data_IF_919942173868
#
_entry.id   IF_919942173868
#
_cell.length_a   1.000
_cell.length_b   1.000
_cell.length_c   1.000
_cell.angle_alpha   90.00
_cell.angle_beta   90.00
_cell.angle_gamma   90.00
#
_symmetry.space_group_name_H-M   'P 1'
#
loop_
_entity.id
_entity.type
_entity.pdbx_description
1 polymer ?
#
# COMPACT_ATOMS: atom_id res chain seq x y z
N UNK A 1 27.79 -20.26 31.66
CA UNK A 1 26.64 -20.02 29.67
C UNK A 1 26.17 -18.46 30.12
N UNK A 2 26.88 -17.59 28.99
CA UNK A 2 25.73 -16.06 29.39
C UNK A 2 24.49 -16.26 28.95
N UNK A 3 23.83 -16.04 29.88
CA UNK A 3 21.96 -15.74 29.89
C UNK A 3 21.46 -14.68 28.65
N UNK A 4 21.36 -15.19 28.03
CA UNK A 4 21.28 -15.12 26.12
C UNK A 4 19.64 -13.75 26.48
N UNK A 5 19.99 -12.98 26.82
CA UNK A 5 18.38 -11.61 26.61
C UNK A 5 18.00 -11.66 25.10
N UNK A 6 16.94 -12.45 25.34
CA UNK A 6 15.93 -12.35 23.76
C UNK A 6 15.85 -11.04 23.78
N UNK A 7 16.81 -10.60 22.12
CA UNK A 7 16.51 -9.44 21.63
C UNK A 7 15.42 -9.10 21.16
N UNK A 8 14.05 -8.58 21.43
CA UNK A 8 12.81 -8.20 21.06
C UNK A 8 12.98 -6.93 20.76
N UNK A 9 12.08 -6.40 20.04
CA UNK A 9 12.32 -4.51 19.70
C UNK A 9 10.19 -4.73 19.08
N UNK A 10 10.02 -3.41 19.25
CA UNK A 10 8.86 -2.86 18.89
C UNK A 10 8.90 -1.74 17.67
N UNK A 11 7.56 -1.91 16.53
CA UNK A 11 8.06 -1.15 15.77
C UNK A 11 6.31 -0.51 15.35
N UNK A 12 6.12 0.63 15.61
CA UNK A 12 4.67 1.06 14.88
C UNK A 12 4.83 1.27 13.59
N UNK A 13 4.04 0.64 12.84
CA UNK A 13 3.89 0.72 10.99
C UNK A 13 2.86 1.89 11.19
N UNK A 14 2.84 2.97 10.55
CA UNK A 14 1.82 3.91 10.26
C UNK A 14 1.34 3.93 9.15
N UNK A 15 0.09 4.22 8.27
CA UNK A 15 0.01 4.51 7.27
C UNK A 15 -1.03 5.83 7.37
N UNK A 16 -0.77 6.69 6.65
CA UNK A 16 -1.31 8.10 6.32
C UNK A 16 -2.07 7.82 4.69
N UNK A 17 -3.38 7.02 5.11
CA UNK A 17 -4.33 7.17 3.89
C UNK A 17 -5.12 8.58 3.78
N UNK A 18 -5.96 8.20 2.82
CA UNK A 18 -6.22 9.45 2.30
C UNK A 18 -7.45 9.60 2.80
N UNK A 19 -7.98 9.12 3.82
CA UNK A 19 -9.43 8.90 4.47
C UNK A 19 -8.99 8.74 5.92
N UNK A 20 -8.34 7.72 6.13
CA UNK A 20 -7.77 6.87 7.61
C UNK A 20 -6.38 7.20 8.03
N UNK A 21 -5.82 7.54 9.27
CA UNK A 21 -4.33 6.91 9.74
C UNK A 21 -4.76 5.29 10.13
N UNK A 22 -4.08 4.28 9.71
CA UNK A 22 -3.73 3.35 10.69
C UNK A 22 -3.11 3.06 11.22
N UNK A 23 -2.41 2.37 12.18
CA UNK A 23 -1.33 2.26 12.96
C UNK A 23 -1.51 0.42 13.07
N UNK A 24 -0.17 -0.38 13.19
CA UNK A 24 -0.22 -1.62 14.02
C UNK A 24 0.81 -1.34 14.80
N UNK A 25 1.11 -1.80 15.97
CA UNK A 25 2.48 -2.37 16.49
C UNK A 25 2.84 -3.68 16.88
N UNK A 26 3.71 -4.12 16.23
CA UNK A 26 4.41 -5.29 16.11
C UNK A 26 5.63 -5.47 17.09
N UNK A 27 5.59 -6.35 18.23
CA UNK A 27 7.04 -6.91 18.83
C UNK A 27 7.53 -7.99 18.09
N UNK A 28 8.72 -7.89 17.50
CA UNK A 28 9.66 -8.85 16.80
C UNK A 28 10.16 -9.88 18.00
N UNK A 29 9.99 -11.33 18.21
CA UNK A 29 10.88 -11.49 18.70
C UNK A 29 11.85 -12.86 17.63
N UNK A 30 12.81 -13.69 18.29
CA UNK A 30 13.45 -14.78 17.94
C UNK A 30 12.30 -15.81 17.05
N UNK A 31 11.13 -15.67 17.55
CA UNK A 31 10.11 -16.71 17.08
C UNK A 31 9.20 -16.10 16.32
N UNK A 32 9.04 -14.73 15.58
CA UNK A 32 8.43 -14.03 14.91
C UNK A 32 7.94 -12.83 15.31
N UNK A 33 7.22 -12.35 14.45
CA UNK A 33 6.11 -10.81 15.15
C UNK A 33 4.82 -11.50 16.07
N UNK A 34 4.34 -10.55 16.85
CA UNK A 34 3.46 -10.63 17.83
C UNK A 34 2.79 -9.18 17.62
N UNK A 35 1.20 -8.96 17.66
CA UNK A 35 0.53 -7.94 17.48
C UNK A 35 0.63 -7.75 18.71
N UNK A 36 0.98 -6.34 18.92
CA UNK A 36 1.00 -5.45 20.28
C UNK A 36 -0.37 -4.46 20.60
N UNK A 37 -1.05 -4.06 19.55
CA UNK A 37 -1.87 -2.76 19.46
C UNK A 37 -1.98 -2.70 17.82
N UNK A 38 -3.40 -1.92 18.03
CA UNK A 38 -3.90 -1.32 16.30
C UNK A 38 -4.81 -0.11 16.83
N UNK A 39 -4.83 0.41 16.07
CA UNK A 39 -5.86 1.65 15.88
C UNK A 39 -6.32 2.41 14.24
N UNK A 40 -7.43 2.62 14.22
CA UNK A 40 -7.82 3.52 13.39
C UNK A 40 -8.35 4.68 13.61
N UNK A 41 -8.30 5.59 12.92
CA UNK A 41 -8.75 6.94 13.10
C UNK A 41 -9.02 7.97 11.90
N UNK A 42 -10.45 8.31 11.83
CA UNK A 42 -10.79 9.01 10.57
C UNK A 42 -10.63 10.46 10.57
N UNK A 43 -10.48 10.83 9.18
CA UNK A 43 -10.02 12.12 9.30
C UNK A 43 -11.32 12.62 8.56
N UNK A 44 -11.43 14.33 9.33
CA UNK A 44 -12.69 14.92 8.76
C UNK A 44 -12.74 14.96 7.46
N UNK A 45 -11.59 15.07 7.12
CA UNK A 45 -11.01 16.04 5.76
C UNK A 45 -9.98 15.15 5.15
N UNK A 46 -10.15 15.18 3.78
CA UNK A 46 -9.09 14.34 3.14
C UNK A 46 -7.64 15.81 2.80
N UNK A 47 -6.72 15.54 4.09
CA UNK A 47 -5.55 15.64 4.55
C UNK A 47 -4.70 15.45 3.71
N UNK A 48 -5.05 14.36 2.43
CA UNK A 48 -3.72 14.14 1.75
C UNK A 48 -2.91 14.51 1.27
N UNK A 49 -3.21 16.11 0.77
CA UNK A 49 -2.70 17.49 0.49
C UNK A 49 -1.38 17.70 1.27
N UNK A 50 -0.48 17.46 1.35
CA UNK A 50 0.18 18.13 2.90
C UNK A 50 1.09 19.07 2.28
N UNK A 51 0.18 19.81 1.47
CA UNK A 51 1.13 21.59 0.82
C UNK A 51 0.76 22.68 2.16
N UNK A 52 -0.08 22.55 2.67
CA UNK A 52 -0.87 23.27 3.86
C UNK A 52 -0.27 22.54 5.40
N UNK A 53 0.98 24.31 6.03
CA UNK A 53 1.37 23.14 7.55
C UNK A 53 0.01 23.23 8.29
N UNK A 54 -1.43 23.86 7.97
CA UNK A 54 -2.36 23.69 8.67
C UNK A 54 -2.88 22.18 8.29
N UNK A 55 -2.93 21.22 7.48
CA UNK A 55 -3.21 20.03 7.27
C UNK A 55 -2.27 19.22 8.03
N UNK A 56 -0.83 19.49 7.95
CA UNK A 56 0.53 18.89 8.59
C UNK A 56 0.33 18.55 9.97
N UNK A 57 -0.37 19.55 10.64
CA UNK A 57 -0.68 20.30 11.87
C UNK A 57 -1.77 19.00 12.25
N UNK A 58 -3.12 19.11 11.88
CA UNK A 58 -3.90 18.54 12.19
C UNK A 58 -3.59 17.38 11.82
N UNK A 59 -3.11 16.27 10.79
CA UNK A 59 -2.68 14.84 10.76
C UNK A 59 -1.50 14.71 12.07
N UNK A 60 -0.65 15.59 12.48
CA UNK A 60 0.36 14.78 13.38
C UNK A 60 -0.27 14.63 14.86
N UNK A 61 -1.51 15.73 14.67
CA UNK A 61 -2.21 15.65 16.06
C UNK A 61 -3.47 14.77 16.07
N UNK A 62 -3.97 14.30 14.70
CA UNK A 62 -4.52 12.79 14.85
C UNK A 62 -3.69 11.61 15.07
N UNK A 63 -2.32 11.87 14.43
CA UNK A 63 -1.91 10.38 14.35
C UNK A 63 -1.63 10.70 16.42
N UNK A 64 -0.80 11.31 16.86
CA UNK A 64 -0.80 11.46 18.27
C UNK A 64 -2.33 11.23 19.42
N UNK A 65 -3.16 11.42 19.21
CA UNK A 65 -4.50 11.03 19.47
C UNK A 65 -4.45 9.28 18.85
N UNK A 66 -4.55 8.94 18.13
CA UNK A 66 -4.63 7.37 17.93
C UNK A 66 -3.37 6.98 18.38
N UNK A 67 -2.19 6.87 18.41
CA UNK A 67 -1.39 6.34 19.06
C UNK A 67 -1.43 6.55 20.53
N UNK A 68 -2.11 6.96 21.13
CA UNK A 68 -2.13 7.44 22.89
C UNK A 68 -3.61 6.45 23.20
N UNK A 69 -4.81 6.37 22.02
CA UNK A 69 -6.03 5.41 22.33
C UNK A 69 -5.70 4.15 21.91
N UNK A 70 -4.77 4.05 20.90
CA UNK A 70 -4.33 2.44 20.74
C UNK A 70 -3.07 2.18 21.76
N UNK A 71 -2.85 3.08 22.36
CA UNK A 71 -1.70 2.59 23.81
C UNK A 71 -0.49 1.95 23.22
N UNK A 72 0.13 2.46 22.31
CA UNK A 72 1.52 2.54 21.56
C UNK A 72 2.71 2.38 22.38
N UNK A 73 2.93 1.57 22.88
CA UNK A 73 4.17 1.37 23.48
C UNK A 73 5.55 1.60 22.73
N UNK A 74 5.72 1.55 21.59
CA UNK A 74 7.25 2.48 21.12
C UNK A 74 7.16 3.66 21.06
N UNK A 75 7.96 4.15 20.55
CA UNK A 75 8.29 5.50 19.73
C UNK A 75 8.96 5.04 17.92
N UNK A 76 9.09 3.83 18.04
CA UNK A 76 9.92 3.95 17.06
C UNK A 76 8.59 3.48 15.94
N UNK A 77 8.86 4.41 14.60
CA UNK A 77 7.83 4.34 13.79
C UNK A 77 8.12 4.31 12.53
N UNK A 78 7.75 3.56 11.61
CA UNK A 78 7.72 3.44 9.97
C UNK A 78 6.40 3.66 9.26
N UNK A 79 6.74 4.57 8.32
CA UNK A 79 5.64 5.10 7.25
C UNK A 79 5.93 4.76 6.14
N UNK A 80 4.59 4.91 4.96
CA UNK A 80 4.41 4.43 3.83
C UNK A 80 4.33 6.34 3.41
N UNK A 81 5.28 6.33 2.14
CA UNK A 81 4.71 7.47 1.42
C UNK A 81 3.87 6.70 -0.20
N UNK A 82 2.87 7.49 0.25
CA UNK A 82 1.97 6.95 -1.32
C UNK A 82 2.50 6.79 -2.52
N UNK A 83 2.43 5.40 -3.11
CA UNK A 83 2.67 5.14 -4.77
C UNK A 83 2.47 6.88 -5.68
N UNK A 84 1.89 7.59 -5.27
CA UNK A 84 1.48 8.95 -6.16
C UNK A 84 2.86 9.61 -6.43
N UNK A 85 3.18 9.80 -4.76
CA UNK A 85 4.43 10.55 -4.66
C UNK A 85 6.14 9.63 -5.19
N UNK A 86 6.24 8.93 -5.26
CA UNK A 86 7.02 7.69 -5.68
C UNK A 86 7.83 7.43 -6.75
N UNK A 87 8.28 7.52 -7.39
CA UNK A 87 8.86 6.88 -8.62
C UNK A 87 9.52 5.41 -8.32
N UNK A 88 9.11 4.52 -8.91
CA UNK A 88 9.51 3.29 -9.05
C UNK A 88 9.88 2.68 -10.57
N UNK A 89 11.30 2.43 -10.67
CA UNK A 89 11.89 1.81 -12.17
C UNK A 89 12.34 0.42 -11.77
N UNK A 90 12.68 -0.14 -12.97
CA UNK A 90 13.92 -1.45 -12.50
C UNK A 90 14.92 -0.64 -14.01
N UNK A 91 16.12 0.00 -13.50
CA UNK A 91 17.02 0.07 -14.47
C UNK A 91 17.97 -1.15 -14.39
N UNK A 92 18.93 -1.40 -15.94
CA UNK A 92 19.52 -2.62 -16.15
C UNK A 92 20.70 -1.38 -16.29
N UNK A 93 21.89 -1.97 -15.58
CA UNK A 93 23.34 -1.71 -15.67
C UNK A 93 24.11 -3.16 -16.34
N UNK A 94 25.19 -2.24 -17.00
CA UNK A 94 26.21 -3.67 -17.30
C UNK A 94 26.95 -4.10 -16.09
N UNK A 95 27.31 -4.71 -16.37
CA UNK A 95 28.78 -5.40 -15.71
C UNK A 95 29.67 -4.43 -15.06
N UNK A 96 29.66 -4.25 -13.72
CA UNK A 96 30.59 -3.24 -12.88
C UNK A 96 30.81 -3.30 -11.72
N UNK A 97 32.09 -2.79 -11.12
CA UNK A 97 32.07 -3.18 -9.68
C UNK A 97 30.99 -2.48 -8.75
N UNK A 98 30.38 -2.69 -7.59
CA UNK A 98 29.83 -2.15 -6.90
C UNK A 98 30.28 -0.69 -6.58
N UNK A 99 31.39 -0.27 -6.02
CA UNK A 99 31.63 1.07 -6.02
C UNK A 99 31.04 1.94 -7.60
N UNK A 100 31.06 1.89 -8.78
CA UNK A 100 30.60 2.70 -9.48
C UNK A 100 29.18 2.57 -9.60
N UNK A 101 28.42 1.67 -8.82
CA UNK A 101 27.03 1.74 -9.17
C UNK A 101 26.04 2.90 -9.03
N UNK A 102 26.81 3.44 -7.88
CA UNK A 102 25.63 4.78 -7.12
C UNK A 102 25.82 5.70 -8.49
N UNK A 103 26.90 6.13 -8.97
CA UNK A 103 27.21 7.37 -9.82
C UNK A 103 26.67 6.54 -11.40
N UNK A 104 26.72 5.30 -11.37
CA UNK A 104 26.17 4.95 -12.98
C UNK A 104 24.37 5.03 -12.75
N UNK A 105 23.77 4.57 -11.64
CA UNK A 105 22.40 5.03 -10.77
C UNK A 105 22.28 6.50 -11.32
N UNK A 106 22.95 7.45 -10.85
CA UNK A 106 23.21 8.89 -10.66
C UNK A 106 22.71 9.31 -12.33
N UNK A 107 23.15 9.04 -13.22
CA UNK A 107 23.63 9.38 -14.84
C UNK A 107 21.77 8.53 -15.19
N UNK A 108 21.71 7.21 -14.73
CA UNK A 108 20.30 6.76 -15.56
C UNK A 108 19.18 7.44 -15.31
N UNK A 109 18.99 7.94 -13.63
CA UNK A 109 18.04 8.49 -12.69
C UNK A 109 17.76 10.03 -13.76
N UNK A 110 18.94 10.72 -14.30
CA UNK A 110 18.38 11.91 -14.54
C UNK A 110 17.74 12.11 -16.24
N UNK A 111 18.46 10.81 -16.49
CA UNK A 111 17.36 10.48 -18.00
C UNK A 111 15.61 10.35 -17.80
N UNK A 112 15.18 9.91 -16.39
CA UNK A 112 13.72 9.61 -16.29
C UNK A 112 13.21 10.71 -15.29
N UNK A 113 13.51 10.72 -14.23
CA UNK A 113 12.84 11.63 -13.23
C UNK A 113 12.29 13.20 -13.42
N UNK A 114 11.36 13.54 -13.12
CA UNK A 114 10.41 14.21 -13.64
C UNK A 114 11.18 15.87 -12.74
N UNK A 115 11.70 15.69 -11.97
CA UNK A 115 12.53 17.00 -11.03
C UNK A 115 14.23 16.60 -11.15
N UNK A 116 14.65 17.62 -10.82
CA UNK A 116 16.60 17.96 -10.67
C UNK A 116 16.30 16.81 -9.31
N UNK A 117 17.90 16.15 -9.66
CA UNK A 117 18.05 14.97 -8.86
C UNK A 117 18.26 15.71 -7.48
N UNK A 118 19.00 17.41 -7.23
CA UNK A 118 18.80 17.83 -5.87
C UNK A 118 17.53 17.49 -5.21
N UNK A 119 16.64 17.61 -5.67
CA UNK A 119 15.50 18.00 -5.02
C UNK A 119 14.89 16.35 -4.87
N UNK A 120 15.34 15.55 -5.04
CA UNK A 120 15.03 14.05 -4.86
C UNK A 120 15.89 12.99 -4.21
N UNK A 121 15.07 12.40 -3.12
CA UNK A 121 15.67 11.47 -2.46
C UNK A 121 15.79 10.22 -3.01
N UNK A 122 16.36 9.33 -2.71
CA UNK A 122 17.23 7.87 -3.72
C UNK A 122 17.35 6.61 -3.03
N UNK A 123 16.54 5.93 -2.98
CA UNK A 123 16.92 4.87 -2.51
C UNK A 123 16.95 3.22 -4.00
N UNK A 124 17.22 2.35 -3.57
CA UNK A 124 17.53 1.87 -4.68
C UNK A 124 18.13 0.06 -4.14
N UNK A 125 17.53 -0.88 -4.44
CA UNK A 125 17.87 -2.16 -4.37
C UNK A 125 18.67 -3.40 -5.78
N UNK A 126 19.63 -4.32 -5.77
CA UNK A 126 20.12 -4.87 -6.34
C UNK A 126 19.15 -6.25 -6.43
N UNK A 127 18.82 -6.24 -7.75
CA UNK A 127 17.74 -7.16 -8.05
C UNK A 127 18.67 -8.66 -8.49
N UNK A 128 18.43 -9.84 -8.09
CA UNK A 128 19.19 -11.03 -8.36
C UNK A 128 18.77 -11.16 -10.12
N UNK A 129 20.03 -11.12 -11.48
CA UNK A 129 19.68 -11.36 -12.46
C UNK A 129 20.60 -12.40 -12.98
N UNK A 130 20.18 -13.04 -14.25
CA UNK A 130 20.78 -14.29 -14.41
C UNK A 130 21.83 -13.87 -15.43
N UNK A 131 21.90 -12.57 -15.62
CA UNK A 131 22.74 -11.71 -16.94
C UNK A 131 23.94 -11.41 -16.52
N UNK A 132 25.13 -10.92 -17.51
CA UNK A 132 25.90 -10.53 -16.95
C UNK A 132 25.91 -9.17 -15.99
N UNK A 133 24.60 -8.33 -16.72
CA UNK A 133 24.60 -7.33 -16.24
C UNK A 133 23.79 -7.20 -14.92
N UNK A 134 23.54 -5.72 -14.12
CA UNK A 134 22.85 -5.63 -12.38
C UNK A 134 21.72 -5.03 -13.18
N UNK A 135 20.31 -5.18 -12.31
CA UNK A 135 19.19 -5.47 -12.71
C UNK A 135 19.19 -4.13 -11.48
N UNK A 136 18.33 -3.11 -11.14
CA UNK A 136 18.34 -2.41 -10.41
C UNK A 136 17.23 -1.51 -9.87
N UNK A 137 16.41 -2.02 -8.83
CA UNK A 137 15.21 -1.40 -8.40
C UNK A 137 15.56 -0.16 -7.64
N UNK A 138 15.27 0.63 -8.20
CA UNK A 138 15.69 2.56 -8.12
C UNK A 138 13.93 2.79 -7.49
N UNK A 139 14.10 3.96 -6.17
CA UNK A 139 12.71 4.44 -5.70
C UNK A 139 13.45 5.61 -5.53
N UNK A 140 12.54 6.78 -5.76
CA UNK A 140 12.55 7.88 -5.74
C UNK A 140 11.47 8.84 -5.79
N UNK A 141 11.80 9.70 -4.65
CA UNK A 141 10.74 10.64 -3.72
C UNK A 141 11.17 12.16 -3.85
N UNK A 142 10.34 13.44 -4.30
CA UNK A 142 10.48 14.60 -3.91
C UNK A 142 11.41 14.92 -2.62
N UNK A 143 11.95 15.42 -1.75
CA UNK A 143 12.89 15.75 -0.51
C UNK A 143 11.79 16.61 0.18
N UNK A 144 11.29 17.34 -0.13
CA UNK A 144 10.23 18.22 0.51
C UNK A 144 8.92 17.44 1.19
N UNK A 145 8.68 16.38 0.74
CA UNK A 145 7.69 15.07 0.87
C UNK A 145 8.38 14.21 1.75
N UNK A 146 9.54 14.00 2.05
CA UNK A 146 10.02 13.18 3.32
C UNK A 146 10.39 13.96 4.21
N UNK A 147 10.49 15.33 3.91
CA UNK A 147 10.93 16.22 5.10
C UNK A 147 9.34 16.89 5.70
N UNK A 148 8.37 16.63 5.01
CA UNK A 148 6.87 16.91 5.11
C UNK A 148 6.70 15.98 6.54
N UNK A 149 6.41 14.46 5.97
CA UNK A 149 6.95 13.03 6.93
C UNK A 149 7.69 13.53 8.24
N UNK A 150 8.66 13.97 8.30
CA UNK A 150 9.67 13.74 9.07
C UNK A 150 9.08 14.50 10.49
N UNK A 151 8.66 15.83 9.62
CA UNK A 151 7.81 16.96 10.80
C UNK A 151 7.06 16.43 11.29
N UNK A 152 5.62 15.72 10.44
CA UNK A 152 4.58 15.07 11.01
C UNK A 152 4.90 14.14 12.46
N UNK A 153 5.26 13.14 12.18
CA UNK A 153 5.98 12.62 13.07
C UNK A 153 7.13 12.94 14.12
N UNK A 154 8.03 13.97 13.58
CA UNK A 154 8.71 14.48 15.24
C UNK A 154 7.00 15.66 15.93
N UNK A 155 6.42 15.96 15.21
CA UNK A 155 5.02 16.77 16.20
C UNK A 155 4.41 15.55 16.81
N UNK A 156 4.20 14.11 16.34
CA UNK A 156 3.32 13.19 16.98
C UNK A 156 4.47 11.96 18.20
N UNK A 157 6.02 12.86 18.24
CA UNK A 157 6.55 12.22 19.37
C UNK A 157 6.83 11.00 19.28
N UNK A 158 6.81 10.90 17.59
CA UNK A 158 7.21 9.22 16.91
C UNK A 158 8.74 9.50 16.63
N UNK A 159 9.83 8.80 16.32
CA UNK A 159 10.80 8.68 15.73
C UNK A 159 10.72 7.88 14.74
N UNK A 160 10.82 8.59 13.51
CA UNK A 160 10.78 8.12 12.04
C UNK A 160 12.24 7.16 11.66
N UNK A 161 11.75 5.70 12.18
CA UNK A 161 13.34 4.97 11.58
C UNK A 161 13.18 4.56 10.06
N UNK A 162 11.93 4.71 9.24
CA UNK A 162 11.89 4.32 7.63
C UNK A 162 10.66 4.77 7.42
N UNK A 163 11.13 5.21 6.15
CA UNK A 163 10.06 5.67 5.25
C UNK A 163 10.45 4.77 3.80
N UNK A 164 9.25 4.11 3.51
CA UNK A 164 9.17 3.57 2.17
C UNK A 164 7.98 3.56 1.30
N UNK A 165 7.95 2.99 0.16
CA UNK A 165 6.29 3.10 -0.46
C UNK A 165 5.47 2.02 0.03
N UNK A 166 4.03 2.86 0.10
CA UNK A 166 3.10 1.54 0.29
C UNK A 166 2.80 0.38 -0.26
N UNK A 167 3.38 0.28 -1.51
CA UNK A 167 3.53 -1.08 -1.97
C UNK A 167 4.50 -2.17 -1.83
N UNK A 168 5.58 -1.60 -1.25
CA UNK A 168 6.35 -2.18 -0.78
C UNK A 168 6.23 -2.48 0.68
N UNK A 169 5.43 -2.25 1.51
CA UNK A 169 4.51 -2.59 2.45
C UNK A 169 3.89 -3.63 2.68
N UNK A 170 2.86 -3.25 1.85
CA UNK A 170 1.78 -4.05 1.49
C UNK A 170 1.90 -5.45 0.81
N UNK A 171 3.05 -5.45 0.05
CA UNK A 171 3.78 -6.85 -0.46
C UNK A 171 4.11 -7.53 0.80
N UNK A 172 5.07 -6.96 1.46
CA UNK A 172 5.57 -7.41 2.44
C UNK A 172 4.39 -8.23 3.55
N UNK A 173 3.31 -7.96 3.53
CA UNK A 173 2.27 -8.54 4.80
C UNK A 173 1.17 -9.35 3.94
N UNK A 174 0.78 -9.41 2.55
CA UNK A 174 0.00 -10.14 1.40
C UNK A 174 0.13 -11.30 0.81
N UNK A 175 1.72 -11.18 0.59
CA UNK A 175 2.41 -11.76 -0.78
C UNK A 175 3.74 -12.64 0.27
N UNK A 176 3.54 -13.89 0.00
CA UNK A 176 4.89 -14.99 0.26
C UNK A 176 6.20 -14.87 -1.02
N UNK A 177 7.25 -15.04 -0.70
CA UNK A 177 8.41 -14.49 -1.22
C UNK A 177 8.26 -14.92 -3.31
N UNK A 178 7.81 -16.18 -3.09
CA UNK A 178 7.95 -16.81 -4.79
C UNK A 178 6.84 -16.86 -5.75
N UNK A 179 5.48 -15.72 -5.21
CA UNK A 179 5.28 -15.70 -6.41
C UNK A 179 4.82 -14.38 -6.89
N UNK A 180 4.54 -14.79 -8.46
CA UNK A 180 4.29 -13.51 -9.26
C UNK A 180 2.69 -12.91 -8.87
N UNK A 181 2.27 -11.92 -8.37
CA UNK A 181 1.52 -11.64 -8.14
C UNK A 181 0.73 -10.18 -8.78
N UNK A 182 -0.31 -10.07 -9.03
CA UNK A 182 -0.45 -8.53 -8.99
C UNK A 182 -1.61 -8.08 -7.54
N UNK A 183 -0.98 -6.89 -6.81
CA UNK A 183 -1.31 -5.97 -5.93
C UNK A 183 -2.58 -5.15 -6.34
N UNK A 184 -3.48 -5.21 -6.08
CA UNK A 184 -4.54 -4.16 -6.20
C UNK A 184 -5.05 -3.82 -4.83
N UNK A 185 -4.42 -2.68 -4.28
CA UNK A 185 -4.99 -1.73 -2.75
C UNK A 185 -5.95 -0.81 -3.53
N UNK A 186 -7.33 -0.76 -3.28
CA UNK A 186 -8.40 0.48 -3.49
C UNK A 186 -8.53 0.73 -2.22
N UNK A 187 -8.21 2.23 -2.37
CA UNK A 187 -8.26 3.57 -0.94
C UNK A 187 -9.30 4.19 -0.92
N UNK A 188 -9.63 5.24 -0.34
CA UNK A 188 -10.71 5.71 -0.70
C UNK A 188 -10.41 6.75 -1.57
N UNK A 189 -9.59 7.46 -2.30
CA UNK A 189 -9.34 8.50 -3.01
C UNK A 189 -8.72 8.18 -4.70
N UNK A 190 -8.17 6.88 -4.11
CA UNK A 190 -6.89 6.27 -5.61
C UNK A 190 -6.77 4.64 -5.17
N UNK A 191 -6.35 4.29 -6.23
CA UNK A 191 -5.87 2.45 -6.19
C UNK A 191 -4.47 2.47 -6.87
N UNK A 192 -3.85 1.66 -6.07
CA UNK A 192 -2.71 1.36 -6.19
C UNK A 192 -2.38 0.26 -6.90
N UNK A 193 -1.65 -0.26 -8.33
CA UNK A 193 -2.05 -1.30 -9.03
C UNK A 193 0.04 -2.07 -9.60
N UNK A 194 0.17 -2.87 -8.69
CA UNK A 194 1.55 -3.27 -9.48
C UNK A 194 1.48 -4.79 -9.66
N UNK A 195 2.54 -4.98 -10.23
CA UNK A 195 3.11 -6.76 -10.38
C UNK A 195 4.08 -6.75 -9.42
N UNK A 196 4.03 -7.58 -8.71
CA UNK A 196 5.63 -8.33 -7.57
C UNK A 196 5.72 -9.42 -8.07
N UNK A 197 6.94 -9.48 -8.71
CA UNK A 197 7.73 -10.75 -9.37
C UNK A 197 8.91 -11.23 -8.44
N UNK A 198 9.46 -12.14 -8.38
CA UNK A 198 10.30 -12.54 -7.35
C UNK A 198 10.73 -11.41 -5.74
N UNK A 199 9.51 -11.23 -5.18
CA UNK A 199 9.47 -10.00 -4.73
C UNK A 199 9.08 -8.86 -4.64
N UNK A 200 9.65 -8.35 -5.76
CA UNK A 200 9.78 -6.88 -6.38
C UNK A 200 8.98 -6.22 -6.95
N UNK A 201 8.40 -5.41 -6.85
CA UNK A 201 7.46 -4.54 -7.63
C UNK A 201 8.47 -3.89 -8.79
N UNK A 202 7.89 -4.91 -9.99
CA UNK A 202 8.49 -4.93 -11.58
C UNK A 202 7.64 -3.91 -12.15
N UNK A 203 6.26 -3.78 -11.91
CA UNK A 203 5.31 -2.28 -12.44
C UNK A 203 4.75 -1.97 -11.40
N UNK A 204 5.00 -0.37 -11.22
CA UNK A 204 3.55 -0.12 -10.39
C UNK A 204 3.05 1.26 -11.14
N UNK A 205 1.46 1.92 -10.85
CA UNK A 205 0.73 2.57 -11.30
C UNK A 205 -0.26 2.88 -10.29
N UNK A 206 -0.08 4.24 -10.21
CA UNK A 206 -1.35 4.83 -9.24
C UNK A 206 -2.64 5.35 -10.01
N UNK A 207 -3.79 5.18 -9.74
CA UNK A 207 -5.10 5.71 -10.72
C UNK A 207 -5.94 6.95 -9.18
N UNK A 208 -6.19 7.76 -9.49
CA UNK A 208 -7.05 8.65 -8.37
C UNK A 208 -8.34 8.33 -8.49
N UNK A 209 -8.62 6.97 -8.65
CA UNK A 209 -10.16 6.39 -8.28
C UNK A 209 -10.06 5.59 -6.99
N UNK A 210 -11.05 5.73 -6.40
CA UNK A 210 -11.52 4.48 -5.42
C UNK A 210 -12.64 4.47 -4.60
N UNK A 211 -13.07 4.30 -3.47
CA UNK A 211 -14.13 4.39 -2.88
C UNK A 211 -14.59 5.26 -2.55
N UNK A 212 -14.46 6.54 -3.10
CA UNK A 212 -15.24 7.77 -3.04
C UNK A 212 -15.40 8.30 -4.25
N UNK A 213 -14.64 7.65 -5.50
CA UNK A 213 -14.94 7.78 -6.75
C UNK A 213 -16.67 6.91 -7.19
N UNK A 214 -16.68 5.89 -6.27
CA UNK A 214 -17.64 5.05 -6.36
C UNK A 214 -19.04 5.45 -5.82
N UNK A 215 -18.94 6.03 -4.86
CA UNK A 215 -20.05 6.57 -4.07
C UNK A 215 -20.38 8.04 -4.58
N UNK A 216 -19.85 8.69 -5.03
CA UNK A 216 -20.13 10.05 -5.86
C UNK A 216 -20.80 9.31 -7.53
N UNK A 217 -20.33 8.34 -7.43
CA UNK A 217 -20.87 7.77 -8.73
C UNK A 217 -22.71 7.43 -8.76
N UNK A 218 -22.56 6.47 -7.26
CA UNK A 218 -23.94 6.51 -7.20
C UNK A 218 -25.14 7.37 -6.83
N UNK A 219 -24.70 8.41 -5.77
CA UNK A 219 -25.46 9.58 -5.49
C UNK A 219 -25.65 10.42 -6.71
N UNK A 220 -25.07 10.70 -8.11
CA UNK A 220 -25.33 11.12 -8.77
C UNK A 220 -26.20 10.55 -9.83
N UNK A 221 -26.23 9.27 -9.64
CA UNK A 221 -27.23 7.91 -11.20
C UNK A 221 -28.21 7.56 -9.80
N UNK A 222 -28.16 7.89 -8.30
CA UNK A 222 -29.80 7.78 -7.89
C UNK A 222 -30.07 8.87 -7.53
N UNK A 223 -29.52 10.18 -7.44
CA UNK A 223 -30.26 11.47 -6.33
C UNK A 223 -30.19 10.86 -5.42
N UNK A 224 -29.11 10.59 -4.31
CA UNK A 224 -29.19 10.26 -3.09
C UNK A 224 -27.94 10.68 -2.31
N UNK A 225 -28.10 11.37 -0.78
CA UNK A 225 -27.35 11.88 -0.12
C UNK A 225 -25.96 10.70 0.41
N UNK A 226 -24.92 11.17 0.80
CA UNK A 226 -23.49 10.68 1.14
C UNK A 226 -23.41 9.32 1.94
N UNK A 227 -24.14 9.36 2.70
CA UNK A 227 -24.19 8.20 3.94
C UNK A 227 -25.44 7.32 2.90
N UNK A 228 -26.44 7.61 2.26
CA UNK A 228 -27.09 6.67 1.91
C UNK A 228 -26.46 5.74 0.28
N UNK A 229 -25.32 7.01 -0.25
CA UNK A 229 -24.69 6.09 -1.37
C UNK A 229 -24.02 4.67 -0.74
N UNK A 230 -22.74 5.74 0.03
CA UNK A 230 -22.38 4.56 0.90
C UNK A 230 -22.44 3.00 1.56
N UNK A 231 -23.96 3.50 2.11
CA UNK A 231 -24.76 2.56 2.61
C UNK A 231 -25.08 1.83 1.46
N UNK A 232 -25.70 2.32 0.28
CA UNK A 232 -25.66 1.48 -1.35
C UNK A 232 -24.63 0.67 -1.73
N UNK A 233 -23.35 0.87 -1.54
CA UNK A 233 -22.23 0.33 -1.83
C UNK A 233 -21.88 -0.46 -1.31
N UNK A 234 -21.69 -0.34 0.14
CA UNK A 234 -21.51 -1.52 1.01
C UNK A 234 -22.88 -2.74 0.83
N UNK A 235 -23.74 -2.46 1.09
CA UNK A 235 -24.87 -2.81 1.07
C UNK A 235 -25.11 -3.53 -0.63
N UNK A 236 -24.97 -3.39 -1.47
CA UNK A 236 -25.08 -4.11 -2.84
C UNK A 236 -24.36 -4.56 -3.11
N UNK A 237 -22.89 -4.08 -3.29
CA UNK A 237 -21.61 -4.35 -3.85
C UNK A 237 -21.57 -4.19 -5.35
N UNK A 238 -21.04 -5.16 -5.58
CA UNK A 238 -20.54 -5.70 -7.19
C UNK A 238 -21.45 -6.95 -7.70
N UNK A 239 -21.99 -6.62 -8.89
CA UNK A 239 -23.39 -7.24 -9.86
C UNK A 239 -22.42 -8.64 -9.65
N UNK A 240 -23.13 -10.01 -9.34
CA UNK A 240 -22.87 -11.49 -9.40
C UNK A 240 -22.77 -11.86 -11.11
N UNK A 241 -24.26 -11.21 -11.91
CA UNK A 241 -24.71 -11.52 -13.21
C UNK A 241 -24.39 -10.39 -13.76
N UNK A 242 -23.81 -10.18 -15.01
CA UNK A 242 -23.75 -8.72 -16.13
C UNK A 242 -25.42 -8.43 -16.30
N UNK A 243 -26.85 -9.02 -16.01
CA UNK A 243 -27.60 -8.33 -17.12
C UNK A 243 -29.01 -8.41 -16.02
N UNK A 244 -28.95 -8.65 -14.11
CA UNK A 244 -29.98 -8.09 -13.63
C UNK A 244 -28.67 -7.63 -12.54
N UNK A 245 -29.12 -6.49 -12.02
CA UNK A 245 -28.34 -5.46 -10.87
C UNK A 245 -29.17 -4.95 -10.38
N UNK A 246 -29.22 -4.27 -9.05
CA UNK A 246 -29.73 -3.03 -8.50
C UNK A 246 -28.80 -1.57 -9.06
N UNK A 247 -29.76 -0.77 -9.67
CA UNK A 247 -28.81 0.31 -10.47
C UNK A 247 -28.12 0.87 -9.62
N UNK A 248 -27.80 0.88 -7.80
CA UNK A 248 -26.36 1.18 -7.41
C UNK A 248 -24.85 0.19 -7.54
N UNK A 249 -25.64 -1.08 -7.86
CA UNK A 249 -24.76 -2.29 -8.55
C UNK A 249 -24.15 -2.27 -9.65
N UNK A 250 -24.69 -1.29 -10.72
CA UNK A 250 -24.42 -1.11 -11.92
C UNK A 250 -23.52 0.24 -11.93
N UNK A 251 -23.96 1.46 -10.97
CA UNK A 251 -23.34 2.99 -10.90
C UNK A 251 -21.84 2.24 -9.74
N UNK A 252 -21.51 1.32 -9.35
CA UNK A 252 -20.61 0.25 -8.80
C UNK A 252 -19.89 -0.21 -10.04
N UNK A 253 -20.61 -1.43 -11.03
CA UNK A 253 -19.87 -1.69 -11.64
C UNK A 253 -19.24 -0.65 -12.92
N UNK A 254 -20.11 0.35 -13.43
CA UNK A 254 -19.72 1.45 -14.44
C UNK A 254 -17.88 2.33 -14.22
N UNK A 255 -17.81 2.06 -12.66
CA UNK A 255 -16.26 2.75 -12.21
C UNK A 255 -15.58 2.12 -11.94
N UNK A 256 -15.64 0.26 -11.39
CA UNK A 256 -15.08 -0.39 -11.65
C UNK A 256 -14.21 -1.13 -12.71
N UNK A 257 -15.67 -0.77 -14.41
CA UNK A 257 -14.95 -1.61 -15.17
C UNK A 257 -13.97 -0.68 -16.20
N UNK A 258 -14.68 1.17 -15.86
CA UNK A 258 -13.87 1.80 -17.30
C UNK A 258 -12.81 2.24 -16.55
N UNK A 259 -12.57 2.16 -14.88
CA UNK A 259 -11.57 3.27 -14.44
C UNK A 259 -10.28 1.82 -14.10
N UNK A 260 -10.68 1.24 -13.44
CA UNK A 260 -9.76 -0.05 -12.70
C UNK A 260 -9.43 -1.17 -13.11
N UNK A 261 -10.82 -1.71 -14.06
CA UNK A 261 -10.32 -3.34 -14.72
C UNK A 261 -9.64 -2.77 -15.89
N UNK A 262 -10.08 -1.32 -17.03
CA UNK A 262 -9.39 -0.99 -17.53
C UNK A 262 -7.87 -0.54 -17.59
N UNK A 263 -7.07 0.00 -16.38
CA UNK A 263 -5.73 -0.10 -15.96
C UNK A 263 -5.07 -1.09 -15.17
N UNK A 264 -6.03 -2.60 -14.70
CA UNK A 264 -5.19 -3.09 -14.56
C UNK A 264 -5.10 -4.25 -16.10
N UNK A 265 -5.87 -4.45 -16.97
CA UNK A 265 -5.66 -4.67 -17.85
C UNK A 265 -4.53 -3.87 -18.66
N UNK A 266 -4.43 -2.62 -18.80
CA UNK A 266 -3.25 -2.06 -19.55
C UNK A 266 -2.05 -2.57 -18.60
N UNK A 267 -2.21 -3.10 -17.48
CA UNK A 267 -0.40 -3.19 -16.35
C UNK A 267 -0.08 -4.60 -16.84
N UNK A 268 -1.20 -4.99 -16.89
CA UNK A 268 -1.29 -6.65 -17.36
C UNK A 268 -0.60 -6.89 -18.77
N UNK A 269 -1.08 -6.35 -19.32
CA UNK A 269 -0.52 -6.27 -20.96
C UNK A 269 1.08 -5.79 -20.93
N UNK A 270 0.91 -4.28 -20.37
CA UNK A 270 2.41 -3.71 -20.18
C UNK A 270 3.89 -4.99 -19.24
N UNK A 271 3.07 -5.50 -18.61
CA UNK A 271 4.11 -6.63 -18.13
C UNK A 271 4.03 -7.57 -19.33
N UNK A 272 3.35 -8.41 -19.81
CA UNK A 272 3.85 -9.59 -20.51
C UNK A 272 4.08 -9.27 -21.74
N UNK A 273 4.26 -7.90 -22.55
CA UNK A 273 4.65 -7.29 -23.43
C UNK A 273 6.95 -7.37 -23.42
N UNK A 274 6.59 -7.37 -22.09
CA UNK A 274 8.06 -7.23 -21.69
C UNK A 274 8.90 -8.51 -20.76
N UNK A 275 8.15 -9.42 -20.58
CA UNK A 275 8.84 -10.40 -19.37
C UNK A 275 8.03 -11.87 -20.16
N UNK A 276 7.18 -11.55 -20.63
CA UNK A 276 5.84 -12.97 -20.82
C UNK A 276 5.94 -13.65 -19.88
N UNK A 277 5.74 -13.49 -19.20
CA UNK A 277 5.67 -14.19 -17.74
C UNK A 277 4.31 -14.26 -17.59
N UNK A 278 3.78 -15.31 -16.62
CA UNK A 278 2.14 -15.23 -16.32
C UNK A 278 1.91 -14.51 -15.12
N UNK A 279 0.93 -13.65 -14.48
CA UNK A 279 0.55 -13.74 -13.34
C UNK A 279 -0.38 -14.56 -12.79
N UNK A 280 0.05 -15.05 -11.54
CA UNK A 280 -0.18 -16.17 -11.21
C UNK A 280 -1.75 -16.22 -10.20
N UNK A 281 -1.74 -14.99 -9.77
CA UNK A 281 -3.24 -14.77 -8.88
C UNK A 281 -3.12 -13.09 -8.82
N UNK A 282 -4.55 -12.97 -8.35
CA UNK A 282 -4.84 -11.38 -8.13
C UNK A 282 -4.96 -11.18 -6.68
N UNK A 283 -4.48 -10.17 -5.63
CA UNK A 283 -4.62 -9.94 -4.40
C UNK A 283 -5.00 -8.51 -4.25
N UNK A 284 -6.29 -8.56 -3.78
CA UNK A 284 -7.08 -7.25 -3.64
C UNK A 284 -6.56 -6.68 -1.77
N UNK A 285 -6.80 -5.60 -1.74
CA UNK A 285 -6.26 -5.13 -0.62
C UNK A 285 -7.14 -3.54 -0.58
N UNK A 286 -6.84 -2.92 0.84
CA UNK A 286 -7.73 -2.08 1.27
C UNK A 286 -9.02 -2.15 1.50
N UNK A 287 -9.73 -0.56 1.56
CA UNK A 287 -11.09 -0.29 2.25
C UNK A 287 -12.11 -0.88 1.41
N UNK A 288 -11.62 -0.92 0.00
CA UNK A 288 -12.80 -1.65 -0.55
C UNK A 288 -12.61 -3.31 -0.71
N UNK A 289 -11.74 -3.98 -0.72
CA UNK A 289 -11.57 -5.39 0.11
C UNK A 289 -13.01 -5.76 0.14
N UNK A 290 -13.55 -4.79 1.19
CA UNK A 290 -14.81 -5.55 1.46
C UNK A 290 -16.40 -5.22 0.71
N UNK A 291 -15.88 -4.82 -0.49
CA UNK A 291 -17.36 -4.38 -1.59
C UNK A 291 -17.62 -5.86 -2.18
N UNK A 292 -18.67 -6.23 -1.71
CA UNK A 292 -20.00 -7.68 -1.96
C UNK A 292 -19.14 -7.98 -3.03
N UNK A 293 -18.95 -9.71 -3.38
CA UNK A 293 -18.77 -10.25 -5.24
C UNK A 293 -16.83 -9.27 -5.76
N UNK A 294 -16.43 -8.62 -5.53
CA UNK A 294 -15.26 -8.12 -5.43
C UNK A 294 -14.21 -9.24 -5.78
N UNK A 295 -14.06 -10.40 -5.42
CA UNK A 295 -12.85 -11.62 -5.53
C UNK A 295 -13.76 -11.83 -7.15
N UNK A 296 -14.70 -12.30 -6.78
CA UNK A 296 -15.60 -13.05 -7.89
C UNK A 296 -15.09 -12.05 -9.35
N UNK A 297 -15.81 -10.89 -9.00
CA UNK A 297 -15.38 -10.00 -10.18
C UNK A 297 -14.33 -9.95 -10.83
N UNK A 298 -13.47 -9.82 -10.13
CA UNK A 298 -12.17 -9.60 -10.79
C UNK A 298 -11.76 -10.80 -11.41
N UNK A 299 -11.80 -12.12 -11.06
CA UNK A 299 -11.68 -13.19 -11.28
C UNK A 299 -12.28 -13.62 -12.66
N UNK A 300 -13.67 -13.12 -12.86
CA UNK A 300 -14.38 -13.18 -14.15
C UNK A 300 -13.67 -12.23 -15.08
N UNK A 301 -13.22 -11.10 -14.83
CA UNK A 301 -13.19 -9.99 -15.73
C UNK A 301 -11.42 -10.08 -16.49
N UNK A 302 -10.82 -10.83 -15.38
CA UNK A 302 -9.23 -10.57 -16.02
C UNK A 302 -8.84 -12.42 -15.62
N UNK A 303 -9.74 -13.29 -15.91
CA UNK A 303 -9.44 -14.80 -15.57
C UNK A 303 -8.33 -14.86 -14.76
N UNK A 304 -7.96 -14.47 -13.90
CA UNK A 304 -6.94 -14.55 -13.05
C UNK A 304 -7.47 -14.86 -11.73
N UNK A 305 -7.18 -16.09 -10.78
CA UNK A 305 -7.64 -16.58 -9.43
C UNK A 305 -7.45 -15.18 -8.79
N UNK A 306 -8.31 -14.62 -7.69
CA UNK A 306 -8.60 -13.39 -7.03
C UNK A 306 -8.65 -13.76 -5.75
N UNK A 307 -7.92 -13.15 -4.77
CA UNK A 307 -8.16 -13.81 -3.50
C UNK A 307 -8.14 -12.44 -2.93
N UNK A 308 -8.89 -11.68 -1.24
CA UNK A 308 -8.34 -10.86 -0.68
C UNK A 308 -6.78 -11.06 -0.11
N UNK A 309 -6.27 -10.17 0.27
CA UNK A 309 -4.72 -9.78 0.55
C UNK A 309 -4.97 -10.44 2.66
N UNK A 310 -4.99 -10.98 3.52
CA UNK A 310 -4.72 -11.57 4.51
C UNK A 310 -3.37 -10.85 5.38
N UNK A 311 -3.37 -9.88 5.69
CA UNK A 311 -1.49 -9.23 6.32
C UNK A 311 -1.49 -10.03 7.89
N UNK A 312 -2.35 -11.21 8.22
CA UNK A 312 -1.79 -12.01 9.43
C UNK A 312 -1.03 -12.81 9.53
N UNK A 313 -1.28 -13.59 8.42
CA UNK A 313 -0.90 -14.99 8.08
C UNK A 313 0.77 -15.36 8.64
N UNK A 314 1.01 -14.44 9.44
CA UNK A 314 2.82 -14.81 9.96
C UNK A 314 3.13 -13.67 11.00
N UNK A 315 1.77 -13.30 12.09
CA UNK A 315 1.49 -12.71 13.15
C UNK A 315 1.00 -13.48 14.36
N UNK A 316 1.53 -13.73 15.28
CA UNK A 316 0.75 -14.15 16.39
C UNK A 316 -0.39 -13.17 17.00
N UNK A 317 -1.10 -13.43 17.48
CA UNK A 317 -2.33 -12.37 17.88
C UNK A 317 -3.50 -13.11 19.11
N UNK A 318 -4.12 -12.60 20.38
CA UNK A 318 -4.72 -13.52 20.65
C UNK A 318 -5.97 -13.83 19.93
N UNK A 319 -6.03 -14.82 20.27
CA UNK A 319 -7.42 -15.70 19.59
C UNK A 319 -8.79 -15.15 19.58
N UNK A 320 -9.19 -14.45 20.78
CA UNK A 320 -10.14 -13.30 20.82
C UNK A 320 -10.20 -12.44 20.06
N UNK A 321 -9.50 -11.64 19.24
CA UNK A 321 -9.61 -11.34 18.32
C UNK A 321 -9.52 -11.52 16.71
N UNK A 322 -9.12 -12.72 16.47
CA UNK A 322 -9.44 -13.29 15.17
C UNK A 322 -10.19 -12.99 14.43
N UNK A 323 -11.65 -12.91 15.04
CA UNK A 323 -13.03 -12.25 13.44
C UNK A 323 -12.77 -10.97 13.51
N UNK A 324 -12.30 -10.01 14.02
CA UNK A 324 -11.89 -8.78 14.00
C UNK A 324 -11.03 -8.24 13.26
N UNK A 325 -9.87 -8.88 13.48
CA UNK A 325 -8.48 -9.15 13.01
C UNK A 325 -9.21 -8.92 11.06
N UNK A 326 -9.52 -10.43 11.10
CA UNK A 326 -9.58 -10.79 9.74
C UNK A 326 -11.07 -10.34 9.23
N UNK A 327 -11.80 -9.56 9.67
CA UNK A 327 -12.40 -8.40 9.23
C UNK A 327 -11.86 -6.96 8.86
N UNK A 328 -11.08 -6.37 9.41
CA UNK A 328 -10.23 -5.58 9.57
C UNK A 328 -9.13 -5.21 8.88
N UNK A 329 -8.71 -6.62 8.71
CA UNK A 329 -6.90 -7.31 8.07
C UNK A 329 -6.80 -6.07 6.62
N UNK A 330 -7.36 -6.50 5.87
CA UNK A 330 -7.45 -5.70 4.47
C UNK A 330 -7.15 -4.16 4.46
N UNK A 331 -7.88 -3.36 5.63
CA UNK A 331 -7.53 -1.95 5.67
C UNK A 331 -6.11 -1.71 6.30
N UNK A 332 -5.48 -2.42 7.43
CA UNK A 332 -4.97 -2.39 7.99
C UNK A 332 -3.42 -3.10 7.23
N UNK A 333 -3.38 -3.73 6.25
CA UNK A 333 -2.32 -4.53 5.46
C UNK A 333 -1.46 -3.82 4.85
N UNK A 334 -1.52 -2.22 4.94
CA UNK A 334 -0.02 -1.37 4.93
C UNK A 334 0.54 -1.04 5.94
N UNK A 335 -0.13 -0.74 7.61
CA UNK A 335 0.25 -0.60 8.52
C UNK A 335 1.04 -2.25 9.09
N UNK A 336 0.40 -3.02 8.59
CA UNK A 336 1.62 -4.43 9.09
C UNK A 336 2.27 -4.44 8.28
N UNK A 337 2.56 -4.57 7.56
CA UNK A 337 3.55 -4.63 6.21
C UNK A 337 4.40 -3.32 6.60
N UNK A 338 4.30 -2.08 7.21
CA UNK A 338 5.06 -1.29 7.88
C UNK A 338 5.75 -1.60 9.16
N UNK A 339 4.97 -2.60 10.03
CA UNK A 339 5.39 -2.70 11.57
C UNK A 339 6.46 -4.14 11.06
N UNK A 340 5.94 -4.94 9.91
CA UNK A 340 6.86 -6.10 10.09
C UNK A 340 7.85 -5.81 9.08
N UNK A 341 8.65 -4.52 9.01
CA UNK A 341 9.80 -3.86 8.80
C UNK A 341 10.78 -4.29 9.79
N UNK A 342 11.89 -5.46 9.49
CA UNK A 342 12.92 -5.17 10.48
C UNK A 342 14.16 -4.75 10.27
N UNK A 343 14.58 -4.25 11.59
CA UNK A 343 16.07 -3.26 11.03
C UNK A 343 16.96 -3.77 9.66
N UNK A 344 17.46 -2.46 9.04
CA UNK A 344 18.50 -3.02 8.54
C UNK A 344 19.82 -2.89 9.57
#
# INVERSE_FOLDING_TARGET
MPLGFNKSFNVVGVDLGSSTIKIVELEHTNNGSRLVTYGIAEQKHSLYKLDSQSNQKELASLLQEVVKKARVTTSRAVTAISSINAFNTVVDLPSMPDKEIKSAIQWEVKKIIPLPLEKMTLNWQIIPSQGKGKKILLTAAPKEIVEQYMEIFKKADLILTGIETDISALRRSTISNNTTALLIDIGATNTNIAIISNGLPVISRNIDVGSKTITLNIEKNMNVGPDRAEQFRDDIGLPKDSFIGHPAGRAISFVMDNMIIKEVKRVISTYQDNDKKDINKIVISGGCSHLKNITSYFSRELKIETIIGDPWQNITYPEALAEELKKIGPNLAVAVGLALRKKK
#
